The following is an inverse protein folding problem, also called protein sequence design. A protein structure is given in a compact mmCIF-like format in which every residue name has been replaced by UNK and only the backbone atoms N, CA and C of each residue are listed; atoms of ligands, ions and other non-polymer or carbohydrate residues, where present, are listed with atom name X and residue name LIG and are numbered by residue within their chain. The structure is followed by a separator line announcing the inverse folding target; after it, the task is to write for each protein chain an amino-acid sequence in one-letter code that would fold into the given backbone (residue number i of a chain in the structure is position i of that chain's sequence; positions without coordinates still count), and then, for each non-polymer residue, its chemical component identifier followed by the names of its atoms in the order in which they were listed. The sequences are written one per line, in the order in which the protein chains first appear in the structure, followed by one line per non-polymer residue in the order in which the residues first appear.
data_IF_927233169329
#
_entry.id   IF_927233169329
#
_cell.length_a   1.000
_cell.length_b   1.000
_cell.length_c   1.000
_cell.angle_alpha   90.00
_cell.angle_beta   90.00
_cell.angle_gamma   90.00
#
_symmetry.space_group_name_H-M   'P 1'
#
loop_
_entity.id
_entity.type
_entity.pdbx_description
1 polymer ?
#
# COMPACT_ATOMS: atom_id res chain seq x y z
N UNK A 1 9.25 5.72 3.93
CA UNK A 1 10.98 5.24 4.41
C UNK A 1 11.21 4.57 3.11
N UNK A 2 12.29 5.29 2.57
CA UNK A 2 13.35 4.85 1.49
C UNK A 2 14.08 3.97 2.03
N UNK A 3 14.41 3.32 2.99
CA UNK A 3 15.01 1.87 3.33
C UNK A 3 14.49 0.75 3.00
N UNK A 4 13.00 0.52 3.52
CA UNK A 4 11.62 -0.52 3.13
C UNK A 4 11.82 -0.89 2.00
N UNK A 5 11.91 -0.06 0.73
CA UNK A 5 12.11 -0.37 -0.94
C UNK A 5 13.45 -1.31 -1.60
N UNK A 6 14.36 -1.11 -0.56
CA UNK A 6 15.93 -1.13 -0.93
C UNK A 6 16.27 -2.76 -0.04
N UNK A 7 15.71 -2.89 0.97
CA UNK A 7 15.44 -4.22 1.44
C UNK A 7 14.66 -4.99 1.05
N UNK A 8 13.16 -4.40 0.54
CA UNK A 8 12.45 -5.97 -0.55
C UNK A 8 12.95 -6.33 -1.59
N UNK A 9 13.80 -4.85 -2.14
CA UNK A 9 14.44 -5.68 -3.40
C UNK A 9 15.61 -5.98 -3.45
N UNK A 10 16.17 -6.03 -2.12
CA UNK A 10 17.16 -7.10 -2.18
C UNK A 10 16.96 -8.27 -1.64
N UNK A 11 16.02 -8.44 -0.76
CA UNK A 11 15.36 -9.65 -0.63
C UNK A 11 14.95 -10.48 -1.67
N UNK A 12 13.89 -9.71 -2.60
CA UNK A 12 13.19 -10.53 -3.81
C UNK A 12 14.35 -10.44 -4.54
N UNK A 13 15.37 -10.22 -4.73
CA UNK A 13 16.50 -10.21 -5.91
C UNK A 13 16.18 -9.23 -7.10
N UNK A 14 15.24 -8.29 -6.90
CA UNK A 14 15.06 -7.54 -7.59
C UNK A 14 13.70 -7.87 -8.49
N UNK A 15 12.91 -8.63 -8.18
CA UNK A 15 11.72 -9.17 -8.27
C UNK A 15 10.35 -8.08 -8.34
N UNK A 16 10.58 -7.26 -6.91
CA UNK A 16 9.52 -6.52 -6.07
C UNK A 16 8.51 -7.62 -5.46
N UNK A 17 7.33 -7.10 -5.36
CA UNK A 17 6.24 -7.97 -4.57
C UNK A 17 4.81 -7.63 -5.51
N UNK A 18 3.99 -8.86 -5.41
CA UNK A 18 3.00 -8.64 -5.94
C UNK A 18 1.64 -8.31 -4.95
N UNK A 19 2.12 -8.04 -3.39
CA UNK A 19 1.08 -7.22 -2.48
C UNK A 19 1.80 -7.02 -1.42
N UNK A 20 0.85 -5.40 -1.02
CA UNK A 20 1.50 -5.08 0.45
C UNK A 20 0.47 -5.06 1.23
N UNK A 21 0.35 -5.83 2.03
CA UNK A 21 -0.44 -5.38 3.28
C UNK A 21 0.02 -4.47 4.27
N UNK A 22 -0.66 -3.12 4.09
CA UNK A 22 -0.45 -2.28 4.97
C UNK A 22 -1.25 -1.60 6.42
N UNK A 23 -0.48 -2.17 7.47
CA UNK A 23 -1.20 -1.50 8.89
C UNK A 23 -0.88 -0.20 9.57
N UNK A 24 0.10 0.51 8.44
CA UNK A 24 0.41 1.81 8.88
C UNK A 24 -0.22 2.70 9.01
N UNK A 25 0.38 4.15 9.87
CA UNK A 25 -0.77 5.58 9.61
C UNK A 25 -0.45 6.01 8.21
N UNK A 26 -1.29 6.81 8.41
CA UNK A 26 -1.38 7.84 6.64
C UNK A 26 -0.15 7.70 5.84
N UNK A 27 0.74 9.01 6.45
CA UNK A 27 1.96 9.56 5.88
C UNK A 27 3.19 7.93 5.38
N UNK A 28 2.68 7.06 5.93
CA UNK A 28 3.52 5.91 5.65
C UNK A 28 2.86 5.35 4.52
N UNK A 29 1.35 5.22 4.00
CA UNK A 29 0.71 4.79 3.29
C UNK A 29 1.26 4.95 1.74
N UNK A 30 1.39 6.63 1.80
CA UNK A 30 2.01 7.18 0.55
C UNK A 30 3.36 6.66 0.19
N UNK A 31 4.28 6.84 1.08
CA UNK A 31 5.32 6.73 1.02
C UNK A 31 5.67 5.19 0.84
N UNK A 32 4.96 4.19 1.29
CA UNK A 32 4.68 2.66 0.53
C UNK A 32 3.85 2.49 -0.47
N UNK A 33 3.24 3.65 -1.38
CA UNK A 33 3.00 3.53 -2.68
C UNK A 33 3.93 4.04 -3.76
N UNK A 34 4.59 5.06 -3.34
CA UNK A 34 5.18 5.33 -4.81
C UNK A 34 6.49 4.84 -4.89
N UNK A 35 6.66 3.45 -4.73
CA UNK A 35 7.71 2.47 -4.79
C UNK A 35 6.75 0.95 -5.12
N UNK A 36 5.81 0.85 -6.09
CA UNK A 36 5.11 -0.26 -6.12
C UNK A 36 5.16 -0.24 -7.52
N UNK A 37 5.25 -1.58 -8.00
CA UNK A 37 5.61 -2.03 -9.56
C UNK A 37 4.87 -1.57 -10.14
N UNK A 38 4.61 -2.18 -10.87
CA UNK A 38 3.46 -2.29 -12.25
C UNK A 38 2.44 -3.54 -11.65
N UNK A 39 1.64 -3.62 -11.91
CA UNK A 39 0.25 -4.65 -11.57
C UNK A 39 0.25 -5.04 -10.16
N UNK A 40 0.82 -4.32 -9.07
CA UNK A 40 0.33 -4.83 -7.37
C UNK A 40 -0.19 -4.26 -6.73
N UNK A 41 -1.41 -5.04 -5.87
CA UNK A 41 -2.25 -4.58 -5.01
C UNK A 41 -2.10 -4.52 -3.93
N UNK A 42 -2.68 -3.27 -2.79
CA UNK A 42 -2.04 -2.57 -1.83
C UNK A 42 -3.84 -3.05 -0.66
N UNK A 43 -3.36 -3.71 0.18
CA UNK A 43 -4.25 -4.02 1.13
C UNK A 43 -4.21 -3.41 2.16
N UNK A 44 -4.85 -2.07 2.59
CA UNK A 44 -4.99 -1.35 3.63
C UNK A 44 -6.08 -1.72 4.75
N UNK A 45 -5.23 -2.45 5.52
CA UNK A 45 -5.76 -2.86 7.00
C UNK A 45 -6.35 -1.75 7.93
N UNK A 46 -7.31 -1.23 8.56
CA UNK A 46 -7.98 -0.23 9.24
C UNK A 46 -8.60 -1.15 10.53
N UNK A 47 -8.31 0.37 11.44
CA UNK A 47 -9.06 0.09 13.17
C UNK A 47 -10.37 0.77 12.90
N UNK A 48 -11.26 0.59 13.82
CA UNK A 48 -12.57 1.68 12.91
C UNK A 48 -11.72 3.04 14.25
N UNK A 49 -13.08 3.99 12.95
CA UNK A 49 -12.78 5.23 12.49
C UNK A 49 -11.60 6.20 11.61
N UNK A 50 -11.84 4.90 10.16
CA UNK A 50 -11.21 5.72 9.14
C UNK A 50 -11.80 6.58 8.77
N UNK A 51 -12.51 7.47 9.06
CA UNK A 51 -12.98 8.85 8.69
C UNK A 51 -12.03 10.41 8.76
N UNK A 52 -10.74 10.17 8.53
CA UNK A 52 -10.08 10.93 7.80
C UNK A 52 -9.90 11.06 6.25
N UNK A 53 -9.71 11.94 5.87
CA UNK A 53 -10.25 12.22 4.53
C UNK A 53 -9.09 11.95 3.35
N UNK A 54 -8.33 10.74 3.30
CA UNK A 54 -7.10 10.54 2.79
C UNK A 54 -7.31 10.73 1.33
N UNK A 55 -6.49 10.89 0.56
CA UNK A 55 -6.40 11.52 -0.81
C UNK A 55 -5.58 10.38 -1.68
N UNK A 56 -6.07 9.42 -2.81
CA UNK A 56 -4.98 8.49 -3.18
C UNK A 56 -5.06 9.95 -4.61
N UNK A 57 -3.92 9.66 -5.10
CA UNK A 57 -3.60 10.78 -6.61
C UNK A 57 -4.14 9.60 -7.48
N UNK A 58 -4.84 10.12 -8.23
CA UNK A 58 -5.06 8.79 -9.63
C UNK A 58 -3.84 8.42 -10.26
N UNK A 59 -3.06 9.27 -10.90
CA UNK A 59 -1.93 9.38 -11.59
C UNK A 59 -1.45 7.44 -11.01
N UNK A 60 -1.52 7.35 -9.55
CA UNK A 60 -1.15 6.42 -9.16
C UNK A 60 -1.67 4.94 -9.93
N UNK A 61 -2.69 5.09 -10.59
CA UNK A 61 -3.67 3.82 -10.95
C UNK A 61 -3.05 3.66 -12.28
N UNK A 62 -2.43 4.69 -12.60
CA UNK A 62 -1.97 4.27 -14.61
C UNK A 62 -1.05 2.94 -14.62
N UNK A 63 -0.35 2.71 -13.48
CA UNK A 63 0.48 1.25 -13.68
C UNK A 63 -0.30 -0.08 -13.19
N UNK A 64 -1.41 0.13 -13.46
CA UNK A 64 -2.71 -1.11 -12.98
C UNK A 64 -2.77 -1.48 -11.73
N UNK A 65 -2.61 -0.58 -10.99
CA UNK A 65 -2.35 -0.86 -9.68
C UNK A 65 -3.85 -0.80 -8.94
N UNK A 66 -3.76 -1.77 -8.15
CA UNK A 66 -4.97 -1.86 -6.96
C UNK A 66 -5.00 -1.75 -5.74
N UNK A 67 -6.00 -0.78 -5.27
CA UNK A 67 -6.28 -0.45 -3.73
C UNK A 67 -7.46 -1.12 -3.32
N UNK A 68 -7.05 -1.92 -2.05
CA UNK A 68 -8.80 -2.26 -1.65
C UNK A 68 -8.32 -1.96 0.41
N UNK A 69 -9.36 -1.22 0.71
CA UNK A 69 -9.44 -1.05 1.91
C UNK A 69 -10.53 -2.36 2.97
N UNK A 70 -9.72 -2.77 3.37
CA UNK A 70 -10.44 -3.87 4.22
C UNK A 70 -10.52 -3.39 6.14
N UNK A 71 -11.85 -3.20 6.27
CA UNK A 71 -12.09 -3.30 7.49
C UNK A 71 -12.97 -4.23 8.49
N UNK A 72 -11.88 -4.73 9.13
CA UNK A 72 -12.03 -5.86 9.48
C UNK A 72 -12.88 -6.43 10.92
N UNK A 73 -13.42 -4.90 11.37
CA UNK A 73 -14.32 -5.11 12.21
C UNK A 73 -15.77 -5.27 11.35
N UNK A 74 -15.75 -4.98 10.47
CA UNK A 74 -17.40 -5.15 9.51
C UNK A 74 -17.42 -6.35 9.14
N UNK A 75 -16.45 -7.62 9.72
CA UNK A 75 -16.70 -9.01 9.08
C UNK A 75 -17.09 -9.65 10.58
N UNK A 76 -17.15 -9.00 11.53
CA UNK A 76 -17.62 -9.87 12.53
C UNK A 76 -19.32 -9.29 13.74
#
# INVERSE_FOLDING_TARGET
DIFFQQDVMTATKNHGIDMVLNSLSRKLLLASWSHITEFETMVKISKHNFYQHAMLFMETFEANQIFIRLDLWQLS
#
